data_IF_938015237437
#
_entry.id   IF_938015237437
#
_cell.length_a   1.000
_cell.length_b   1.000
_cell.length_c   1.000
_cell.angle_alpha   90.00
_cell.angle_beta   90.00
_cell.angle_gamma   90.00
#
_symmetry.space_group_name_H-M   'P 1'
#
loop_
_entity.id
_entity.type
_entity.pdbx_description
1 polymer ?
#
# COMPACT_ATOMS: atom_id res chain seq x y z
N UNK A 1 7.97 -8.61 2.56
CA UNK A 1 8.38 -6.64 2.27
C UNK A 1 9.76 -6.81 2.06
N UNK A 2 10.89 -7.22 2.74
CA UNK A 2 12.24 -6.85 2.15
C UNK A 2 12.41 -7.57 0.72
N UNK A 3 12.21 -9.34 0.68
CA UNK A 3 11.86 -9.75 -0.58
C UNK A 3 11.72 -9.23 -1.84
N UNK A 4 10.81 -8.72 -1.74
CA UNK A 4 9.82 -8.11 -2.49
C UNK A 4 10.42 -6.97 -3.29
N UNK A 5 11.04 -5.95 -2.61
CA UNK A 5 11.85 -4.82 -3.12
C UNK A 5 13.20 -5.56 -3.41
N UNK A 6 14.06 -6.39 -2.96
CA UNK A 6 15.09 -6.97 -3.28
C UNK A 6 15.11 -7.35 -4.84
N UNK A 7 13.97 -7.80 -4.95
CA UNK A 7 13.93 -8.72 -6.51
C UNK A 7 13.47 -7.59 -7.03
N UNK A 8 12.65 -6.24 -6.84
CA UNK A 8 12.65 -5.37 -7.50
C UNK A 8 13.61 -4.49 -8.27
N UNK A 9 14.39 -4.49 -7.21
CA UNK A 9 15.92 -3.61 -7.59
C UNK A 9 16.68 -4.22 -8.39
N UNK A 10 16.83 -5.78 -8.21
CA UNK A 10 17.85 -6.68 -8.29
C UNK A 10 16.87 -6.81 -9.97
N UNK A 11 16.00 -7.11 -9.99
CA UNK A 11 15.21 -7.15 -11.63
C UNK A 11 15.05 -5.70 -12.11
N UNK A 12 15.67 -4.80 -12.00
CA UNK A 12 15.20 -3.15 -12.34
C UNK A 12 14.23 -2.66 -12.89
N UNK A 13 13.33 -2.85 -11.91
CA UNK A 13 12.01 -2.52 -11.65
C UNK A 13 11.42 -1.44 -11.06
N UNK A 14 10.38 -0.31 -11.51
CA UNK A 14 9.77 0.27 -11.00
C UNK A 14 8.65 0.40 -10.95
N UNK A 15 7.77 1.66 -10.65
CA UNK A 15 6.23 1.13 -10.64
C UNK A 15 5.49 2.94 -11.99
N UNK A 16 4.66 2.63 -12.38
CA UNK A 16 4.41 3.76 -13.46
C UNK A 16 2.84 3.44 -13.54
N UNK A 17 1.45 4.69 -13.83
CA UNK A 17 0.46 4.29 -13.94
C UNK A 17 -0.05 5.45 -12.72
N UNK A 18 -1.57 4.56 -11.95
CA UNK A 18 -2.03 5.54 -10.90
C UNK A 18 -2.44 4.70 -10.32
N UNK A 19 -1.88 5.09 -9.06
CA UNK A 19 -2.95 4.16 -8.11
C UNK A 19 -3.96 5.22 -7.25
N UNK A 20 -4.90 5.02 -6.86
CA UNK A 20 -6.09 5.74 -6.48
C UNK A 20 -6.00 4.99 -5.02
N UNK A 21 -6.19 6.34 -4.25
CA UNK A 21 -6.38 5.57 -2.46
C UNK A 21 -7.82 6.72 -2.37
N UNK A 22 -8.52 5.58 -0.96
CA UNK A 22 -9.97 6.48 -1.37
C UNK A 22 -10.25 5.34 0.15
N UNK A 23 -11.86 5.66 0.59
CA UNK A 23 -11.97 5.43 1.77
C UNK A 23 -11.07 5.71 3.17
N UNK A 24 -10.41 6.03 3.67
CA UNK A 24 -9.41 6.76 4.68
C UNK A 24 -10.48 6.40 5.87
N UNK A 25 -9.78 6.27 6.87
CA UNK A 25 -10.75 5.92 8.11
C UNK A 25 -9.17 6.05 9.59
N UNK A 26 -9.45 6.22 10.51
CA UNK A 26 -8.75 6.01 11.70
C UNK A 26 -9.41 5.76 12.67
N UNK A 27 -9.58 4.67 12.95
CA UNK A 27 -9.69 4.19 14.79
C UNK A 27 -8.69 4.55 15.99
N UNK A 28 -9.07 5.00 17.00
CA UNK A 28 -7.63 5.31 18.11
C UNK A 28 -8.29 4.22 18.78
N UNK A 29 -7.04 3.48 18.93
CA UNK A 29 -6.58 2.38 20.80
C UNK A 29 -6.05 3.02 21.80
N UNK A 30 -5.31 3.56 21.51
CA UNK A 30 -5.11 4.30 23.04
C UNK A 30 -4.49 5.76 22.37
N UNK A 31 -5.59 6.92 23.01
CA UNK A 31 -5.16 8.51 22.74
C UNK A 31 -4.12 8.23 22.87
N UNK A 32 -3.41 9.19 22.02
CA UNK A 32 -1.72 9.63 21.90
C UNK A 32 -0.84 8.79 21.84
N UNK A 33 -0.76 6.97 21.85
CA UNK A 33 0.02 6.21 21.49
C UNK A 33 -0.05 5.12 20.35
N UNK A 34 -1.52 5.25 20.09
CA UNK A 34 -1.52 3.61 19.21
C UNK A 34 -3.00 4.06 18.57
N UNK A 35 -3.28 3.79 17.59
CA UNK A 35 -4.32 3.76 15.81
C UNK A 35 -3.93 2.75 14.91
N UNK A 36 -5.09 2.40 14.86
CA UNK A 36 -4.86 2.05 13.28
C UNK A 36 -5.64 3.04 12.13
N UNK A 37 -4.89 2.59 11.29
CA UNK A 37 -5.51 3.34 9.90
C UNK A 37 -5.69 2.65 9.02
N UNK A 38 -6.86 2.77 8.06
CA UNK A 38 -7.11 1.93 6.84
C UNK A 38 -7.56 2.52 5.85
N UNK A 39 -7.36 2.20 4.33
CA UNK A 39 -7.67 3.22 3.10
C UNK A 39 -7.39 1.93 2.14
N UNK A 40 -8.73 2.20 1.51
CA UNK A 40 -8.61 1.31 -0.11
C UNK A 40 -7.39 1.88 -1.36
N UNK A 41 -6.84 1.13 -1.58
CA UNK A 41 -6.29 0.93 -2.87
C UNK A 41 -6.86 0.88 -4.40
N UNK A 42 -6.71 1.60 -5.33
CA UNK A 42 -7.33 0.24 -6.12
C UNK A 42 -6.13 0.88 -7.52
N UNK A 43 -5.54 -0.80 -7.68
CA UNK A 43 -4.40 -0.42 -8.41
C UNK A 43 -5.02 -1.26 -10.16
N UNK A 44 -6.24 -1.25 -10.23
CA UNK A 44 -6.95 -1.26 -11.73
C UNK A 44 -5.60 -0.53 -13.11
N UNK A 45 -4.94 0.67 -12.62
CA UNK A 45 -4.33 1.28 -13.87
C UNK A 45 -2.64 1.57 -12.86
N UNK A 46 -1.99 0.65 -11.98
CA UNK A 46 -1.34 0.83 -11.30
C UNK A 46 0.13 -0.08 -12.01
N UNK A 47 0.90 0.00 -12.42
CA UNK A 47 2.24 -1.12 -13.31
C UNK A 47 3.26 -1.38 -12.45
N UNK A 48 3.80 -1.98 -12.63
CA UNK A 48 5.68 -2.43 -12.79
C UNK A 48 6.28 -1.86 -14.38
N UNK A 49 7.05 -1.04 -14.12
CA UNK A 49 7.98 -0.88 -15.28
C UNK A 49 9.38 -1.47 -15.27
N UNK A 50 9.05 -2.47 -16.50
CA UNK A 50 10.93 -2.43 -16.38
C UNK A 50 11.68 -1.61 -16.84
N UNK A 51 12.70 -1.16 -16.28
CA UNK A 51 13.39 -0.04 -16.76
C UNK A 51 14.56 -0.39 -17.98
N UNK A 52 14.96 -2.03 -17.76
CA UNK A 52 15.29 -2.54 -18.85
C UNK A 52 14.78 -2.30 -21.03
N UNK A 53 13.57 -2.55 -20.14
CA UNK A 53 12.94 -2.26 -21.91
C UNK A 53 12.06 -1.03 -21.35
N UNK A 54 12.16 -0.29 -20.61
CA UNK A 54 12.01 1.60 -20.42
C UNK A 54 9.96 1.06 -20.66
N UNK A 55 9.63 0.26 -20.18
CA UNK A 55 8.29 -0.31 -20.87
C UNK A 55 7.19 -0.82 -19.56
N UNK A 56 6.27 0.25 -19.30
CA UNK A 56 5.26 -1.07 -18.17
C UNK A 56 4.65 -2.03 -18.78
N UNK A 57 4.52 -2.76 -17.92
CA UNK A 57 3.95 -4.34 -17.89
C UNK A 57 2.57 -4.32 -17.86
N UNK A 58 1.78 -4.02 -18.74
CA UNK A 58 0.25 -3.49 -18.69
C UNK A 58 -0.39 -5.07 -18.19
N UNK A 59 -1.05 -4.77 -17.06
CA UNK A 59 -2.16 -5.53 -16.62
C UNK A 59 -3.67 -5.64 -17.26
N UNK A 60 -4.68 -6.52 -17.01
CA UNK A 60 -5.85 -6.59 -17.13
C UNK A 60 -6.55 -6.06 -15.47
N UNK A 61 -7.29 -5.29 -15.91
CA UNK A 61 -7.64 -5.37 -14.22
C UNK A 61 -8.59 -6.20 -13.86
N UNK A 62 -8.37 -6.41 -12.47
CA UNK A 62 -9.26 -7.24 -12.11
C UNK A 62 -9.65 -7.40 -10.47
N UNK A 63 -10.51 -8.00 -9.61
CA UNK A 63 -10.69 -8.06 -8.20
C UNK A 63 -9.61 -7.94 -7.59
N UNK A 64 -8.76 -8.55 -7.47
CA UNK A 64 -7.08 -8.44 -6.76
C UNK A 64 -6.26 -7.28 -6.55
N UNK A 65 -7.31 -6.05 -8.02
CA UNK A 65 -6.50 -4.83 -8.12
C UNK A 65 -6.76 -4.05 -6.65
N UNK A 66 -7.88 -4.32 -5.92
CA UNK A 66 -8.70 -3.83 -5.01
C UNK A 66 -8.21 -4.00 -3.65
N UNK A 67 -7.42 -3.20 -2.69
CA UNK A 67 -6.28 -3.66 -1.80
C UNK A 67 -7.24 -2.73 -0.70
N UNK A 68 -7.55 -3.45 0.74
CA UNK A 68 -7.89 -2.68 2.06
C UNK A 68 -6.59 -2.88 2.77
N UNK A 69 -5.58 -1.61 2.71
CA UNK A 69 -4.85 -1.58 3.72
C UNK A 69 -5.35 -0.96 5.24
N UNK A 70 -4.80 -1.75 6.51
CA UNK A 70 -4.74 -1.66 7.26
C UNK A 70 -3.34 -1.16 8.25
N UNK A 71 -3.06 0.03 9.20
CA UNK A 71 -1.83 0.18 9.32
C UNK A 71 -1.97 0.16 10.81
N UNK A 72 -1.37 -0.32 11.23
CA UNK A 72 -1.09 -0.17 12.69
C UNK A 72 0.09 0.50 13.00
N UNK A 73 -0.31 1.81 14.13
CA UNK A 73 0.06 3.02 14.28
C UNK A 73 0.66 3.19 15.43
N UNK A 74 2.24 3.51 16.22
CA UNK A 74 2.24 3.92 17.29
C UNK A 74 3.12 5.19 16.75
N UNK A 75 2.76 6.09 18.05
CA UNK A 75 3.30 7.10 18.46
C UNK A 75 5.29 7.68 18.79
N UNK A 76 5.81 8.17 18.52
CA UNK A 76 7.11 8.05 18.79
C UNK A 76 8.02 9.32 19.50
N UNK A 77 8.42 9.12 20.38
CA UNK A 77 8.79 10.50 21.16
C UNK A 77 7.59 11.41 21.27
N UNK A 78 8.15 12.58 21.63
CA UNK A 78 7.05 13.54 22.27
C UNK A 78 6.36 14.47 21.12
N UNK A 79 6.48 14.70 19.67
CA UNK A 79 6.58 15.22 19.10
C UNK A 79 5.36 15.12 17.77
N UNK A 80 4.69 14.31 18.16
CA UNK A 80 3.30 13.21 17.63
C UNK A 80 3.28 12.92 16.27
N UNK A 81 4.62 12.42 16.39
CA UNK A 81 5.22 11.25 15.22
C UNK A 81 4.65 10.13 15.17
N UNK A 82 4.30 9.44 14.07
CA UNK A 82 3.56 8.13 13.81
C UNK A 82 4.58 7.26 13.29
N UNK A 83 4.09 6.20 13.60
CA UNK A 83 5.23 4.90 12.67
C UNK A 83 4.44 3.99 12.45
N UNK A 84 4.14 3.56 10.94
CA UNK A 84 3.32 1.86 10.82
C UNK A 84 4.71 0.97 11.98
N UNK A 85 3.98 -0.03 12.97
CA UNK A 85 4.47 -0.78 13.16
C UNK A 85 3.97 -2.47 12.82
N UNK A 86 2.84 -2.15 12.23
CA UNK A 86 2.26 -3.58 11.50
C UNK A 86 1.45 -2.93 10.04
N UNK A 87 1.48 -4.22 9.21
CA UNK A 87 1.03 -3.88 7.93
C UNK A 87 0.53 -4.92 7.71
N UNK A 88 -0.88 -4.81 7.18
CA UNK A 88 -1.64 -5.87 6.37
C UNK A 88 -2.54 -5.45 5.77
N UNK A 89 -2.84 -5.86 4.46
CA UNK A 89 -3.16 -6.32 2.89
C UNK A 89 -4.15 -6.92 2.80
N UNK A 90 -5.50 -6.92 2.28
CA UNK A 90 -6.19 -7.39 1.94
C UNK A 90 -6.76 -7.33 0.94
N UNK A 91 -6.39 -8.09 -0.07
CA UNK A 91 -6.51 -8.28 -1.47
C UNK A 91 -8.12 -8.97 -1.78
N UNK A 92 -8.52 -8.28 -3.08
CA UNK A 92 -9.26 -8.75 -3.52
C UNK A 92 -10.75 -8.08 -2.29
N UNK A 93 -10.24 -7.11 -2.19
CA UNK A 93 -11.63 -6.36 -0.83
C UNK A 93 -12.63 -5.94 -1.39
N UNK A 94 -13.87 -6.81 -1.10
CA UNK A 94 -14.98 -5.96 -2.07
C UNK A 94 -15.17 -5.14 -1.66
N UNK A 95 -15.22 -4.27 -0.24
CA UNK A 95 -15.37 -3.30 0.34
C UNK A 95 -14.42 -1.92 -0.05
N UNK A 96 -13.55 -2.41 -1.34
CA UNK A 96 -13.01 -1.49 -2.21
C UNK A 96 -13.09 -1.43 -3.46
N UNK A 97 -13.96 -2.35 -4.28
CA UNK A 97 -14.31 -2.51 -5.84
C UNK A 97 -15.68 -1.46 -5.85
#
# INVERSE_FOLDING_TARGET
TEKNVRDHVAKKYSVSGTERLTRPSVEIVHKGSSAVATYCADDTHFYTKDLKAGKPMLTTPSPDDHILFELGMSAVGDKGRWVVKELRADVGAQQCQ
#
